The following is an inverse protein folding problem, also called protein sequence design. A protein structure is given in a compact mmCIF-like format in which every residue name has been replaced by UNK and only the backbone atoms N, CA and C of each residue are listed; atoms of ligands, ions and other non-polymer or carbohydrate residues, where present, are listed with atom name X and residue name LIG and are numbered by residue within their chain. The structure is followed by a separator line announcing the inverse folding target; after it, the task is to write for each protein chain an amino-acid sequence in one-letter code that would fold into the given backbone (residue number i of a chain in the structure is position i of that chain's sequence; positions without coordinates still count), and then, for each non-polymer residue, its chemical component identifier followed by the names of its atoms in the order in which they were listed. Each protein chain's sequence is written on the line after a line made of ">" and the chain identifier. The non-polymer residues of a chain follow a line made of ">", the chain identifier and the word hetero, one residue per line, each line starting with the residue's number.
data_IF_606979955298
#
_entry.id   IF_606979955298
#
_cell.length_a   1.000
_cell.length_b   1.000
_cell.length_c   1.000
_cell.angle_alpha   90.00
_cell.angle_beta   90.00
_cell.angle_gamma   90.00
#
_symmetry.space_group_name_H-M   'P 1'
#
loop_
_entity.id
_entity.type
_entity.pdbx_description
1 polymer ?
#
# COMPACT_ATOMS: atom_id res chain seq x y z
N UNK A 1 14.81 0.83 -20.24
CA UNK A 1 15.04 1.10 -19.16
C UNK A 1 14.04 0.89 -18.14
N UNK A 2 13.13 1.49 -17.82
CA UNK A 2 11.88 1.18 -16.79
C UNK A 2 11.49 0.57 -16.97
N UNK A 3 11.02 -0.56 -18.00
CA UNK A 3 10.35 -1.93 -18.56
C UNK A 3 11.04 -2.86 -17.55
N UNK A 4 13.11 -2.77 -17.54
CA UNK A 4 13.60 -3.72 -16.58
C UNK A 4 13.53 -3.90 -15.44
N UNK A 5 13.60 -2.82 -15.21
CA UNK A 5 13.46 -2.07 -13.05
C UNK A 5 12.07 -2.88 -12.54
N UNK A 6 11.21 -2.15 -13.56
CA UNK A 6 10.03 -2.81 -13.33
C UNK A 6 9.72 -4.36 -12.72
N UNK A 7 10.73 -5.12 -14.27
CA UNK A 7 10.60 -6.54 -13.86
C UNK A 7 11.13 -6.66 -13.01
N UNK A 8 12.43 -6.40 -12.34
CA UNK A 8 13.18 -6.58 -11.38
C UNK A 8 12.35 -6.79 -10.05
N UNK A 9 11.61 -5.19 -9.78
CA UNK A 9 10.77 -5.32 -8.34
C UNK A 9 9.85 -5.83 -8.77
N UNK A 10 8.74 -6.46 -9.21
CA UNK A 10 7.49 -7.69 -9.59
C UNK A 10 8.27 -9.01 -8.79
N UNK A 11 9.57 -9.13 -9.37
CA UNK A 11 9.98 -10.69 -8.88
C UNK A 11 9.95 -10.75 -7.82
N UNK A 12 11.00 -9.48 -7.19
CA UNK A 12 11.16 -9.64 -5.83
C UNK A 12 10.11 -9.73 -4.92
N UNK A 13 9.15 -8.77 -5.55
CA UNK A 13 7.66 -8.78 -4.22
C UNK A 13 7.15 -10.23 -4.51
N UNK A 14 7.17 -11.17 -5.93
CA UNK A 14 7.36 -12.12 -5.99
C UNK A 14 7.53 -13.52 -5.03
N UNK A 15 9.16 -12.77 -4.99
CA UNK A 15 9.51 -14.06 -3.84
C UNK A 15 9.57 -13.87 -2.61
N UNK A 16 8.99 -12.26 -2.30
CA UNK A 16 9.00 -12.09 -0.82
C UNK A 16 7.62 -12.58 -0.31
N UNK A 17 6.31 -13.57 -1.03
CA UNK A 17 5.40 -14.21 -0.83
C UNK A 17 4.40 -13.39 -1.42
N UNK A 18 4.10 -12.13 -2.31
CA UNK A 18 3.23 -11.41 -2.84
C UNK A 18 2.77 -12.45 -4.01
N UNK A 19 1.18 -12.07 -3.65
CA UNK A 19 0.12 -13.23 -4.61
C UNK A 19 -0.54 -11.95 -5.87
N UNK A 20 -0.31 -10.72 -5.48
CA UNK A 20 -0.92 -9.80 -6.37
C UNK A 20 0.04 -10.24 -7.64
N UNK A 21 -1.00 -9.87 -9.05
CA UNK A 21 -0.50 -10.04 -9.88
C UNK A 21 0.58 -8.78 -10.48
N UNK A 22 0.43 -7.64 -10.16
CA UNK A 22 1.29 -6.30 -10.08
C UNK A 22 1.37 -5.71 -9.04
N UNK A 23 1.94 -6.18 -7.95
CA UNK A 23 2.00 -5.69 -6.55
C UNK A 23 2.62 -4.55 -6.44
N UNK A 24 3.26 -3.57 -7.24
CA UNK A 24 4.07 -2.48 -7.91
C UNK A 24 2.51 -0.99 -8.22
N UNK A 25 1.96 -1.95 -9.44
CA UNK A 25 1.18 -1.09 -10.08
C UNK A 25 -0.27 -0.71 -9.13
N UNK A 26 -0.63 -1.88 -7.82
CA UNK A 26 -1.86 -2.02 -6.65
C UNK A 26 -1.52 -0.81 -6.13
N UNK A 27 0.12 -1.18 -5.61
CA UNK A 27 0.33 0.12 -4.53
C UNK A 27 0.34 1.42 -5.01
N UNK A 28 0.66 1.45 -6.23
CA UNK A 28 0.70 3.04 -6.66
C UNK A 28 -0.55 3.50 -6.94
N UNK A 29 -1.84 2.97 -6.67
CA UNK A 29 -3.53 3.23 -6.50
C UNK A 29 -3.77 3.30 -5.20
N UNK A 30 -2.97 2.56 -3.92
CA UNK A 30 -3.07 2.91 -2.60
C UNK A 30 -2.91 4.16 -2.21
N UNK A 31 -2.00 4.98 -2.69
CA UNK A 31 -1.45 6.39 -2.65
C UNK A 31 -2.54 6.82 -2.85
N UNK A 32 -4.00 7.17 -3.42
CA UNK A 32 -4.86 7.83 -3.78
C UNK A 32 -5.80 7.70 -2.42
N UNK A 33 -5.89 9.36 -1.93
CA UNK A 33 -6.45 9.46 -0.79
C UNK A 33 -8.14 9.05 -0.76
N UNK A 34 -8.33 8.79 -1.95
CA UNK A 34 -10.02 8.69 -1.80
C UNK A 34 -11.02 7.08 -1.69
N UNK A 35 -10.21 5.99 -1.62
CA UNK A 35 -10.66 4.78 -1.36
C UNK A 35 -10.55 3.80 -0.35
N UNK A 36 -9.35 4.06 0.78
CA UNK A 36 -9.26 3.10 2.20
C UNK A 36 -9.83 3.63 3.49
N UNK A 37 -10.84 3.05 3.83
CA UNK A 37 -11.48 3.75 4.80
C UNK A 37 -10.63 3.31 6.09
N UNK A 38 -9.11 2.85 6.44
CA UNK A 38 -8.98 2.70 7.08
C UNK A 38 -7.23 2.57 6.42
N UNK A 39 -6.39 3.97 6.64
CA UNK A 39 -5.10 4.31 5.49
C UNK A 39 -3.95 4.11 6.87
N UNK A 40 -2.63 3.51 6.40
CA UNK A 40 -1.57 4.49 7.25
C UNK A 40 -0.88 5.29 6.49
N UNK A 41 -0.71 6.44 7.11
CA UNK A 41 0.02 7.75 6.67
C UNK A 41 1.46 7.84 7.54
N UNK A 42 2.09 9.25 7.36
CA UNK A 42 3.02 9.37 8.06
C UNK A 42 2.81 9.73 9.28
N UNK A 43 1.59 10.28 9.32
CA UNK A 43 1.39 10.51 10.66
C UNK A 43 0.61 9.41 11.74
N UNK A 44 0.37 8.55 11.14
CA UNK A 44 -0.44 7.58 11.82
C UNK A 44 -1.50 7.09 10.81
N UNK A 45 -2.42 5.95 11.84
CA UNK A 45 -3.54 5.10 11.42
C UNK A 45 -4.75 6.61 10.99
N UNK A 46 -5.10 6.59 9.92
CA UNK A 46 -6.27 7.45 9.76
C UNK A 46 -7.48 6.58 9.31
N UNK A 47 -8.78 6.85 10.06
CA UNK A 47 -9.89 6.67 9.17
C UNK A 47 -10.51 7.63 8.68
N UNK A 48 -10.40 7.12 7.11
CA UNK A 48 -11.13 7.78 5.95
C UNK A 48 -13.27 8.10 6.29
N UNK A 49 -13.81 7.04 7.27
CA UNK A 49 -15.07 7.22 7.53
C UNK A 49 -15.38 7.96 8.37
N UNK A 50 -14.35 8.36 9.86
CA UNK A 50 -14.45 9.07 10.72
C UNK A 50 -13.69 10.46 10.64
N UNK A 51 -12.93 10.67 9.79
CA UNK A 51 -12.32 11.51 9.23
C UNK A 51 -11.27 11.58 10.24
N UNK A 52 -10.66 11.04 10.99
CA UNK A 52 -9.85 11.35 12.50
C UNK A 52 -9.14 10.43 12.60
N UNK A 53 -7.59 10.38 12.98
CA UNK A 53 -6.53 9.83 14.05
C UNK A 53 -6.79 8.32 15.04
N UNK A 54 -6.64 7.15 14.42
CA UNK A 54 -7.32 5.95 15.04
C UNK A 54 -5.54 5.56 15.82
N UNK A 55 -5.99 4.13 16.77
CA UNK A 55 -4.91 3.57 17.27
C UNK A 55 -4.51 2.77 16.65
N UNK A 56 -2.90 2.03 16.20
CA UNK A 56 -2.28 0.83 15.66
C UNK A 56 -2.86 -0.22 16.68
N UNK A 57 -2.91 0.01 17.65
CA UNK A 57 -2.81 -1.29 18.65
C UNK A 57 -4.47 -1.32 19.48
N UNK A 58 -4.67 -1.99 20.07
CA UNK A 58 -5.18 -1.80 21.49
C UNK A 58 -5.00 -2.92 22.30
N UNK A 59 -4.60 -2.62 23.69
CA UNK A 59 -4.51 -3.35 24.94
C UNK A 59 -5.48 -4.56 24.94
#
# INVERSE_FOLDING_TARGET
>A
EIARQYKEIDRMAKAMGSTLSAPFMTLSFMALLVIPTLKLSDKGLFDGSKFEFTEVFFD
#
